data_IF_457819648345
#
_entry.id   IF_457819648345
#
_cell.length_a   1.000
_cell.length_b   1.000
_cell.length_c   1.000
_cell.angle_alpha   90.00
_cell.angle_beta   90.00
_cell.angle_gamma   90.00
#
_symmetry.space_group_name_H-M   'P 1'
#
loop_
_entity.id
_entity.type
_entity.pdbx_description
1 polymer ?
#
# COMPACT_ATOMS: atom_id res chain seq x y z
N UNK A 1 -25.08 29.14 2.42
CA UNK A 1 -26.28 28.60 3.78
C UNK A 1 -25.33 27.39 4.06
N UNK A 2 -25.21 27.11 5.47
CA UNK A 2 -24.60 25.55 6.09
C UNK A 2 -24.67 24.73 5.16
N UNK A 3 -26.05 24.46 4.65
CA UNK A 3 -26.63 23.31 3.46
C UNK A 3 -25.57 22.87 2.17
N UNK A 4 -24.95 24.13 1.39
CA UNK A 4 -24.21 24.21 0.36
C UNK A 4 -22.84 23.80 0.87
N UNK A 5 -22.28 24.35 2.31
CA UNK A 5 -21.07 23.93 2.47
C UNK A 5 -20.96 22.32 2.70
N UNK A 6 -22.00 21.43 3.60
CA UNK A 6 -22.38 20.21 3.34
C UNK A 6 -22.27 19.38 2.25
N UNK A 7 -22.48 19.74 1.38
CA UNK A 7 -22.36 19.47 -0.18
C UNK A 7 -21.56 19.71 -1.09
N UNK A 8 -20.87 20.50 -0.72
CA UNK A 8 -19.41 20.82 -0.89
C UNK A 8 -18.34 19.80 -0.64
N UNK A 9 -18.38 19.55 0.71
CA UNK A 9 -17.43 18.52 1.55
C UNK A 9 -17.36 17.19 1.14
N UNK A 10 -19.05 16.62 0.99
CA UNK A 10 -19.66 15.66 0.05
C UNK A 10 -18.73 15.31 -1.20
N UNK A 11 -19.03 16.22 -1.92
CA UNK A 11 -18.58 16.46 -3.60
C UNK A 11 -16.90 15.69 -3.28
N UNK A 12 -16.01 16.82 -2.44
CA UNK A 12 -14.80 17.00 -2.13
C UNK A 12 -14.33 15.50 -1.52
N UNK A 13 -15.52 14.80 -0.72
CA UNK A 13 -14.58 13.36 -0.53
C UNK A 13 -14.81 12.50 -1.33
N UNK A 14 -15.97 12.39 -2.00
CA UNK A 14 -16.34 10.88 -2.91
C UNK A 14 -15.16 11.13 -3.96
N UNK A 15 -14.96 12.73 -4.52
CA UNK A 15 -13.68 13.33 -5.63
C UNK A 15 -12.43 12.51 -5.25
N UNK A 16 -12.52 13.06 -3.60
CA UNK A 16 -10.90 12.09 -3.17
C UNK A 16 -10.76 10.77 -3.05
N UNK A 17 -11.81 10.19 -2.96
CA UNK A 17 -12.15 8.87 -2.81
C UNK A 17 -12.30 8.21 -4.18
N UNK A 18 -12.75 8.56 -5.38
CA UNK A 18 -12.26 8.04 -6.48
C UNK A 18 -10.66 8.25 -7.28
N UNK A 19 -10.46 9.32 -6.93
CA UNK A 19 -8.91 9.76 -6.88
C UNK A 19 -7.86 8.61 -6.40
N UNK A 20 -8.18 8.30 -4.76
CA UNK A 20 -7.50 7.40 -4.05
C UNK A 20 -7.63 5.51 -5.49
N UNK A 21 -8.80 5.71 -5.72
CA UNK A 21 -8.87 4.79 -6.27
C UNK A 21 -8.36 4.81 -8.00
N UNK A 22 -8.18 5.36 -8.44
CA UNK A 22 -6.73 5.77 -9.50
C UNK A 22 -5.42 5.99 -9.09
N UNK A 23 -5.00 5.56 -8.06
CA UNK A 23 -3.78 5.84 -7.52
C UNK A 23 -3.33 7.09 -7.13
N UNK A 24 -3.99 8.23 -8.10
CA UNK A 24 -3.62 9.80 -7.87
C UNK A 24 -3.66 9.97 -6.78
N UNK A 25 -2.75 9.81 -5.80
CA UNK A 25 -2.77 10.05 -3.90
C UNK A 25 -2.49 10.99 -3.73
N UNK A 26 -1.24 12.02 -4.36
CA UNK A 26 -0.98 13.38 -4.20
C UNK A 26 -2.56 14.64 -4.27
N UNK A 27 -3.07 14.31 -5.32
CA UNK A 27 -4.22 14.98 -5.82
C UNK A 27 -5.79 14.61 -4.44
N UNK A 28 -5.59 13.81 -4.28
CA UNK A 28 -6.83 12.67 -3.43
C UNK A 28 -6.69 13.62 -2.11
N UNK A 29 -5.01 13.80 -2.07
CA UNK A 29 -5.14 14.34 -0.34
C UNK A 29 -5.16 15.46 -0.46
N UNK A 30 -5.20 16.61 -1.46
CA UNK A 30 -5.76 17.28 -1.18
C UNK A 30 -6.86 17.58 -1.29
N UNK A 31 -8.16 16.90 -2.10
CA UNK A 31 -10.12 17.24 -1.76
C UNK A 31 -9.80 16.07 -0.66
N UNK A 32 -9.38 15.73 0.01
CA UNK A 32 -9.94 14.85 1.59
C UNK A 32 -9.37 15.87 2.13
N UNK A 33 -8.32 16.79 2.65
CA UNK A 33 -8.11 17.87 3.11
C UNK A 33 -8.88 19.02 3.14
N UNK A 34 -9.14 19.49 1.90
CA UNK A 34 -10.53 20.47 2.04
C UNK A 34 -11.70 20.14 2.08
N UNK A 35 -12.43 18.88 1.77
CA UNK A 35 -13.48 18.15 2.90
C UNK A 35 -13.26 18.29 4.33
N UNK A 36 -11.98 18.26 4.91
CA UNK A 36 -11.83 17.97 6.53
C UNK A 36 -11.99 19.35 6.70
N UNK A 37 -11.45 20.35 5.89
CA UNK A 37 -11.62 22.36 6.69
C UNK A 37 -13.15 22.50 6.83
N UNK A 38 -14.15 21.97 5.68
CA UNK A 38 -15.26 21.92 5.48
C UNK A 38 -16.23 22.04 6.70
N UNK A 39 -15.76 20.23 6.78
CA UNK A 39 -16.36 19.59 8.08
C UNK A 39 -15.56 18.41 9.01
N UNK A 40 -15.15 19.16 9.93
CA UNK A 40 -13.99 18.45 10.87
C UNK A 40 -14.22 17.61 11.60
N UNK A 41 -15.66 17.22 11.69
CA UNK A 41 -16.42 16.21 12.70
C UNK A 41 -16.58 15.19 12.13
N UNK A 42 -16.64 15.40 10.53
CA UNK A 42 -17.21 13.73 10.00
C UNK A 42 -15.56 12.68 9.97
N UNK A 43 -15.89 11.68 10.62
CA UNK A 43 -15.47 10.72 10.73
C UNK A 43 -14.91 10.26 9.52
N UNK A 44 -15.48 9.75 8.32
CA UNK A 44 -15.50 9.43 7.12
C UNK A 44 -14.52 10.01 6.87
N UNK A 45 -14.36 11.19 6.72
CA UNK A 45 -13.15 11.49 5.87
C UNK A 45 -11.88 12.16 6.93
N UNK A 46 -11.57 11.43 8.16
CA UNK A 46 -10.41 11.36 9.27
C UNK A 46 -10.16 9.91 8.55
N UNK A 47 -10.96 9.45 8.43
CA UNK A 47 -10.67 7.55 8.43
C UNK A 47 -10.37 7.54 6.85
N UNK A 48 -10.89 7.80 6.14
CA UNK A 48 -10.15 8.06 4.83
C UNK A 48 -8.83 8.68 4.50
N UNK A 49 -8.37 9.65 5.19
CA UNK A 49 -7.07 10.60 4.88
C UNK A 49 -6.02 9.38 5.78
N UNK A 50 -6.67 8.77 6.70
CA UNK A 50 -5.82 7.80 7.27
C UNK A 50 -5.21 6.55 6.60
N UNK A 51 -6.59 6.48 5.59
CA UNK A 51 -6.23 5.02 4.71
C UNK A 51 -5.39 5.62 3.75
N UNK A 52 -5.65 6.74 2.77
CA UNK A 52 -4.37 7.33 1.46
C UNK A 52 -3.13 7.59 2.61
N UNK A 53 -2.72 7.58 3.41
CA UNK A 53 -1.35 7.49 4.29
C UNK A 53 -0.82 6.07 4.24
N UNK A 54 -1.66 5.78 4.73
CA UNK A 54 -1.01 3.78 4.36
C UNK A 54 -0.62 3.57 2.79
N UNK A 55 -2.01 3.60 2.30
CA UNK A 55 -1.67 3.58 0.46
C UNK A 55 -0.34 4.73 -0.53
N UNK A 56 -0.39 5.61 0.42
CA UNK A 56 0.59 6.31 -0.25
C UNK A 56 2.37 5.44 0.52
N UNK A 57 2.61 5.27 1.97
CA UNK A 57 3.44 4.38 2.27
C UNK A 57 3.55 3.59 1.65
N UNK A 58 2.79 2.79 1.03
CA UNK A 58 2.92 0.81 0.29
C UNK A 58 3.23 1.79 -1.05
N UNK A 59 2.89 2.46 -1.86
CA UNK A 59 3.37 3.00 -3.32
C UNK A 59 4.64 3.31 -2.53
N UNK A 60 4.94 4.23 -2.22
CA UNK A 60 6.38 4.66 -2.09
C UNK A 60 7.30 4.01 -1.86
N UNK A 61 6.82 2.86 -0.90
CA UNK A 61 8.08 1.48 -0.53
C UNK A 61 8.39 0.46 -2.06
N UNK A 62 6.76 0.41 -2.83
CA UNK A 62 6.65 -0.09 -3.79
C UNK A 62 7.97 0.40 -4.94
N UNK A 63 7.66 1.96 -4.86
CA UNK A 63 8.15 2.71 -6.12
C UNK A 63 9.94 2.05 -5.20
N UNK A 64 10.13 2.54 -4.38
CA UNK A 64 11.66 2.43 -3.87
C UNK A 64 12.50 1.22 -3.55
N UNK A 65 11.73 -0.21 -3.43
CA UNK A 65 12.33 -1.33 -4.61
C UNK A 65 12.35 -1.95 -5.57
N UNK A 66 11.49 -1.12 -6.60
CA UNK A 66 11.60 -0.95 -7.89
C UNK A 66 13.01 0.02 -8.42
N UNK A 67 13.29 0.88 -8.15
CA UNK A 67 13.86 2.13 -8.32
C UNK A 67 15.69 2.31 -7.61
N UNK A 68 15.05 2.20 -6.08
CA UNK A 68 16.14 2.19 -4.92
C UNK A 68 17.46 1.46 -5.05
N UNK A 69 17.41 0.18 -6.26
CA UNK A 69 18.37 -0.29 -6.62
C UNK A 69 19.06 -0.09 -7.71
N UNK A 70 18.47 0.66 -8.66
CA UNK A 70 18.66 0.98 -9.70
C UNK A 70 19.59 2.51 -9.91
N UNK A 71 19.42 2.87 -9.03
CA UNK A 71 20.17 4.56 -8.73
C UNK A 71 21.22 4.66 -7.89
N UNK A 72 21.99 3.58 -7.11
CA UNK A 72 22.29 3.34 -6.15
C UNK A 72 23.45 2.44 -6.84
N UNK A 73 23.72 2.33 -8.04
CA UNK A 73 24.75 1.44 -9.52
C UNK A 73 25.59 2.50 -9.68
N UNK A 74 25.62 3.72 -8.78
CA UNK A 74 27.23 4.39 -9.49
C UNK A 74 28.17 3.26 -9.19
N UNK A 75 29.25 2.62 -9.23
CA UNK A 75 30.40 1.94 -8.71
C UNK A 75 31.36 2.79 -7.69
N UNK A 76 30.59 3.35 -6.96
CA UNK A 76 31.63 4.06 -5.77
C UNK A 76 32.89 3.07 -5.26
N UNK A 77 33.48 3.07 -6.20
CA UNK A 77 35.08 2.93 -5.06
C UNK A 77 34.59 2.35 -3.97
N UNK A 78 34.53 1.20 -3.65
CA UNK A 78 35.42 0.31 -2.45
C UNK A 78 36.95 0.88 -2.47
N UNK A 79 37.40 1.88 -1.29
CA UNK A 79 38.00 2.32 -0.98
C UNK A 79 38.13 2.87 0.73
N UNK A 80 38.95 2.31 1.62
CA UNK A 80 39.01 2.18 2.92
C UNK A 80 38.61 3.30 3.51
N UNK A 81 38.59 3.41 4.96
CA UNK A 81 38.94 2.56 5.87
C UNK A 81 38.53 3.06 7.39
N UNK A 82 38.48 2.22 8.44
CA UNK A 82 38.71 1.77 9.65
C UNK A 82 37.70 3.45 10.57
N UNK A 83 37.56 3.40 11.50
CA UNK A 83 37.11 3.91 13.21
C UNK A 83 38.41 5.04 13.65
N UNK A 84 37.97 5.96 14.17
CA UNK A 84 38.47 7.13 15.02
C UNK A 84 37.23 7.47 15.96
N UNK A 85 37.78 7.92 17.28
CA UNK A 85 36.64 9.09 18.23
C UNK A 85 35.54 9.97 18.67
N UNK A 86 34.69 10.01 18.41
CA UNK A 86 33.65 11.30 19.65
C UNK A 86 34.55 12.07 20.18
N UNK A 87 34.21 13.73 20.25
CA UNK A 87 33.00 13.76 21.20
C UNK A 87 31.79 14.80 21.40
N UNK A 88 31.39 14.85 21.55
CA UNK A 88 29.96 15.99 22.28
C UNK A 88 29.63 17.55 21.29
N UNK A 89 28.42 17.95 21.32
CA UNK A 89 27.96 18.55 21.93
C UNK A 89 26.13 18.67 21.38
N UNK A 90 25.20 19.32 22.67
CA UNK A 90 23.55 18.88 23.18
C UNK A 90 22.95 19.97 22.52
N UNK A 91 21.45 19.45 22.08
CA UNK A 91 20.60 19.76 22.04
C UNK A 91 19.39 20.13 20.74
N UNK A 92 18.64 19.41 20.57
CA UNK A 92 17.38 19.80 21.29
C UNK A 92 16.33 18.43 21.48
N UNK A 93 15.40 18.51 23.10
CA UNK A 93 14.73 17.18 22.80
C UNK A 93 13.45 17.16 22.52
N UNK A 94 13.00 15.81 22.47
CA UNK A 94 11.41 15.47 22.77
C UNK A 94 10.61 15.51 21.66
N UNK A 95 10.04 14.54 20.90
CA UNK A 95 8.95 13.67 21.21
C UNK A 95 8.97 12.10 20.79
N UNK A 96 9.47 11.39 21.70
CA UNK A 96 9.06 10.12 20.79
C UNK A 96 7.70 9.27 20.77
N UNK A 97 7.33 8.81 19.73
CA UNK A 97 6.61 8.06 19.72
C UNK A 97 7.10 6.51 19.77
N UNK A 98 7.79 6.08 20.69
CA UNK A 98 7.53 4.60 21.17
C UNK A 98 7.61 3.16 20.06
N UNK A 99 8.73 3.28 19.64
CA UNK A 99 8.86 2.24 18.58
C UNK A 99 8.92 0.82 19.35
N UNK A 100 7.62 0.11 19.67
CA UNK A 100 8.00 -0.98 19.95
C UNK A 100 8.06 -1.90 19.07
N UNK A 101 9.04 -2.78 18.58
CA UNK A 101 9.27 -3.42 17.77
C UNK A 101 8.32 -4.76 17.64
N UNK A 102 7.12 -4.90 17.59
CA UNK A 102 6.51 -6.12 17.51
C UNK A 102 7.45 -7.29 16.99
N UNK A 103 7.86 -8.48 17.65
CA UNK A 103 8.46 -9.15 17.24
C UNK A 103 8.04 -9.97 15.99
N UNK A 104 8.72 -9.87 15.10
CA UNK A 104 8.18 -10.86 13.69
C UNK A 104 8.62 -12.20 13.70
N UNK A 105 7.02 -12.41 14.29
CA UNK A 105 6.80 -13.85 14.29
C UNK A 105 6.52 -14.33 12.74
N UNK A 106 7.54 -15.11 12.57
CA UNK A 106 7.99 -16.25 11.25
C UNK A 106 6.29 -16.72 11.24
N UNK A 107 6.00 -16.14 9.72
CA UNK A 107 4.13 -16.29 9.49
C UNK A 107 4.63 -17.44 8.32
N UNK A 108 4.63 -18.77 8.49
CA UNK A 108 4.89 -19.73 8.01
C UNK A 108 3.62 -19.87 7.63
N UNK A 109 4.23 -19.80 6.03
CA UNK A 109 2.88 -20.05 5.12
C UNK A 109 2.55 -21.08 4.48
N UNK A 110 2.65 -22.56 5.03
CA UNK A 110 3.09 -23.60 4.63
C UNK A 110 1.60 -24.22 5.32
N UNK A 111 0.45 -24.07 6.21
CA UNK A 111 -0.62 -24.54 6.78
C UNK A 111 -1.64 -24.59 6.50
N UNK A 112 -2.32 -23.10 5.44
CA UNK A 112 -3.26 -22.74 5.74
C UNK A 112 -3.97 -22.18 4.11
N UNK A 113 -3.87 -23.03 3.31
CA UNK A 113 -5.23 -23.00 1.86
C UNK A 113 -5.31 -24.18 1.23
N UNK A 114 -6.14 -25.63 2.41
CA UNK A 114 -6.55 -26.66 1.69
C UNK A 114 -7.69 -26.58 0.53
N UNK A 115 -8.57 -26.00 0.72
CA UNK A 115 -9.40 -25.30 -0.11
C UNK A 115 -9.15 -24.62 -0.91
N UNK A 116 -8.42 -23.76 -1.43
CA UNK A 116 -8.41 -23.00 -2.51
C UNK A 116 -7.46 -23.71 -3.94
N UNK A 117 -6.76 -25.00 -3.34
CA UNK A 117 -6.09 -26.28 -3.92
C UNK A 117 -7.10 -27.15 -4.07
N UNK A 118 -7.46 -27.12 -3.61
CA UNK A 118 -8.98 -28.43 -3.99
C UNK A 118 -9.72 -27.61 -4.84
N UNK A 119 -10.52 -26.39 -4.78
CA UNK A 119 -11.32 -25.20 -5.63
C UNK A 119 -10.66 -25.38 -7.30
N UNK A 120 -8.77 -24.79 -7.26
CA UNK A 120 -8.01 -25.26 -8.69
C UNK A 120 -8.46 -26.50 -9.06
N UNK A 121 -8.11 -27.13 -8.19
CA UNK A 121 -7.67 -29.12 -9.10
C UNK A 121 -9.10 -29.18 -9.79
N UNK A 122 -10.44 -28.91 -9.38
CA UNK A 122 -11.79 -29.17 -10.06
C UNK A 122 -11.74 -28.69 -10.95
N UNK A 123 -11.29 -27.20 -11.17
CA UNK A 123 -11.26 -26.34 -12.07
C UNK A 123 -10.57 -27.22 -13.41
N UNK A 124 -9.53 -27.29 -12.76
CA UNK A 124 -8.14 -27.56 -13.89
C UNK A 124 -9.14 -29.41 -14.11
N UNK A 125 -9.47 -30.42 -14.04
CA UNK A 125 -9.89 -31.43 -14.38
C UNK A 125 -11.45 -31.62 -14.81
N UNK A 126 -11.98 -30.49 -14.95
CA UNK A 126 -13.27 -29.86 -15.73
C UNK A 126 -12.64 -29.71 -17.04
N UNK A 127 -11.75 -28.45 -17.28
CA UNK A 127 -11.52 -28.44 -18.62
C UNK A 127 -10.29 -29.10 -19.04
N UNK A 128 -9.79 -30.02 -18.64
CA UNK A 128 -8.96 -30.86 -19.18
C UNK A 128 -10.07 -32.17 -19.95
N UNK A 129 -11.30 -32.59 -19.52
CA UNK A 129 -12.40 -33.56 -19.51
C UNK A 129 -12.84 -32.75 -20.88
N UNK A 130 -13.38 -31.73 -20.72
CA UNK A 130 -14.01 -30.79 -21.73
C UNK A 130 -12.89 -30.80 -23.12
N UNK A 131 -11.64 -30.53 -22.77
CA UNK A 131 -10.60 -30.95 -23.92
C UNK A 131 -10.41 -32.52 -24.66
N UNK A 132 -10.68 -33.31 -23.64
CA UNK A 132 -10.48 -34.59 -24.24
C UNK A 132 -11.40 -34.71 -24.86
N UNK A 133 -12.86 -34.59 -24.90
CA UNK A 133 -14.12 -34.81 -25.34
C UNK A 133 -13.93 -33.83 -26.79
N UNK A 134 -13.39 -33.06 -26.60
CA UNK A 134 -13.48 -32.04 -27.81
C UNK A 134 -12.41 -32.54 -28.95
N UNK A 135 -11.18 -33.43 -28.63
CA UNK A 135 -10.31 -34.08 -29.34
C UNK A 135 -10.74 -35.63 -29.83
N UNK A 136 -11.43 -36.18 -29.18
CA UNK A 136 -12.49 -37.24 -29.68
C UNK A 136 -13.67 -36.81 -30.78
N UNK A 137 -14.34 -35.82 -30.70
CA UNK A 137 -14.72 -35.03 -31.96
C UNK A 137 -14.63 -34.77 -33.29
N UNK A 138 -13.43 -34.58 -33.55
CA UNK A 138 -12.18 -34.74 -34.94
C UNK A 138 -11.80 -35.40 -35.43
N UNK A 139 -12.15 -37.11 -34.66
CA UNK A 139 -11.46 -38.36 -35.01
C UNK A 139 -12.48 -39.23 -36.35
N UNK A 140 -14.13 -38.80 -35.93
CA UNK A 140 -15.13 -39.37 -37.15
C UNK A 140 -15.55 -38.20 -38.20
#
# INVERSE_FOLDING_TARGET
GAAGAAARAKALFLRGRVRTALQDYDRAGKDLLDAQKINPNDRAISTAIKQLKILEASHRKKQKKIWGGKFVSTPSCSSQKDTEKQPHNSSMAKADPSSNPKKVVGFSWQSKMPLLFAVLAVIVAIMVGLFAVSLKKRKQ
#
